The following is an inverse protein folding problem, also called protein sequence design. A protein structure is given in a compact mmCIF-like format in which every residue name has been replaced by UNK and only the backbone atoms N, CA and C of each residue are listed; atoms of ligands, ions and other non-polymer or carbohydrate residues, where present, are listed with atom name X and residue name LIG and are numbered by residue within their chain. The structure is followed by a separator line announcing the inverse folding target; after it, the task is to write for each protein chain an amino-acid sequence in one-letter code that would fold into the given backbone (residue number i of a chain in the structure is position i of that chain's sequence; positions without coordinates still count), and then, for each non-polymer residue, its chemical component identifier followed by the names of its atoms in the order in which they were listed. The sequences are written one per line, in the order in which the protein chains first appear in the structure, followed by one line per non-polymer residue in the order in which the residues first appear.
data_IF_437410838373
#
_entry.id   IF_437410838373
#
_cell.length_a   1.000
_cell.length_b   1.000
_cell.length_c   1.000
_cell.angle_alpha   90.00
_cell.angle_beta   90.00
_cell.angle_gamma   90.00
#
_symmetry.space_group_name_H-M   'P 1'
#
loop_
_entity.id
_entity.type
_entity.pdbx_description
1 polymer ?
#
# COMPACT_ATOMS: atom_id res chain seq x y z
N UNK A 1 31.35 112.67 11.69
CA UNK A 1 29.81 112.15 11.56
C UNK A 1 30.01 111.31 10.17
N UNK A 2 30.55 110.67 9.97
CA UNK A 2 30.06 109.92 8.38
C UNK A 2 28.46 109.21 8.20
N UNK A 3 27.58 109.64 7.72
CA UNK A 3 26.55 109.22 7.45
C UNK A 3 27.04 107.75 6.27
N UNK A 4 26.91 107.11 6.24
CA UNK A 4 27.40 105.50 5.44
C UNK A 4 25.95 106.06 4.76
N UNK A 5 25.78 106.71 3.93
CA UNK A 5 24.48 106.57 2.84
C UNK A 5 25.26 104.91 1.93
N UNK A 6 24.02 104.08 1.93
CA UNK A 6 24.09 103.24 0.94
C UNK A 6 24.30 103.78 -0.71
N UNK A 7 25.25 103.63 -1.43
CA UNK A 7 24.82 103.44 -2.48
C UNK A 7 24.02 103.29 -3.59
N UNK A 8 23.34 103.74 -4.45
CA UNK A 8 22.65 103.21 -5.39
C UNK A 8 22.61 101.66 -6.30
N UNK A 9 23.88 101.65 -6.19
CA UNK A 9 24.39 100.20 -6.72
C UNK A 9 24.51 99.14 -5.71
N UNK A 10 24.46 99.45 -4.24
CA UNK A 10 24.08 98.47 -3.07
C UNK A 10 22.90 98.40 -2.87
N UNK A 11 22.12 99.63 -3.05
CA UNK A 11 20.40 99.17 -2.75
C UNK A 11 20.28 97.93 -3.74
N UNK A 12 20.54 98.40 -5.52
CA UNK A 12 20.13 97.61 -6.15
C UNK A 12 20.47 96.19 -6.04
N UNK A 13 21.84 95.82 -5.65
CA UNK A 13 21.98 94.48 -5.62
C UNK A 13 21.50 93.83 -4.23
N UNK A 14 20.72 94.69 -3.14
CA UNK A 14 20.22 94.35 -1.85
C UNK A 14 18.67 93.98 -2.54
N UNK A 15 18.53 95.01 -3.15
CA UNK A 15 16.82 94.38 -4.31
C UNK A 15 16.81 93.53 -4.70
N UNK A 16 17.40 93.02 -5.66
CA UNK A 16 17.77 92.22 -6.55
C UNK A 16 17.98 90.56 -5.65
N UNK A 17 18.81 90.88 -4.79
CA UNK A 17 18.83 89.46 -3.33
C UNK A 17 17.48 89.34 -3.19
N UNK A 18 17.19 90.38 -2.41
CA UNK A 18 15.79 90.33 -1.75
C UNK A 18 14.72 89.99 -2.61
N UNK A 19 14.69 90.50 -4.46
CA UNK A 19 13.60 89.84 -4.74
C UNK A 19 14.02 88.61 -5.51
N UNK A 20 15.19 87.86 -5.84
CA UNK A 20 15.69 86.71 -5.74
C UNK A 20 15.17 85.67 -4.25
N UNK A 21 15.69 86.31 -3.10
CA UNK A 21 14.99 85.46 -1.76
C UNK A 21 13.79 84.81 -1.89
N UNK A 22 12.86 86.32 -2.41
CA UNK A 22 11.75 85.90 -2.34
C UNK A 22 10.82 85.29 -3.08
N UNK A 23 11.15 85.29 -4.54
CA UNK A 23 11.28 84.24 -5.46
C UNK A 23 11.79 83.02 -5.37
N UNK A 24 12.66 82.26 -4.08
CA UNK A 24 13.50 81.35 -3.62
C UNK A 24 12.30 80.82 -2.76
N UNK A 25 11.12 81.55 -1.74
CA UNK A 25 10.19 81.04 -0.64
C UNK A 25 9.45 80.16 -1.56
N UNK A 26 9.04 79.04 -0.93
CA UNK A 26 8.28 78.12 -1.08
C UNK A 26 7.43 77.53 -0.04
N UNK A 27 6.12 77.61 -0.34
CA UNK A 27 4.70 77.56 0.59
C UNK A 27 5.12 76.02 1.36
N UNK A 28 5.16 76.20 2.13
CA UNK A 28 5.40 75.15 3.34
C UNK A 28 4.08 74.02 3.33
N UNK A 29 4.38 72.61 3.29
CA UNK A 29 3.21 71.83 3.16
C UNK A 29 2.18 71.99 4.24
N UNK A 30 0.83 71.79 3.93
CA UNK A 30 -0.52 71.17 4.84
C UNK A 30 0.25 69.94 5.00
N UNK A 31 0.17 69.04 6.13
CA UNK A 31 -0.32 67.97 6.42
C UNK A 31 -0.92 67.57 6.85
N UNK A 32 -2.53 68.29 6.75
CA UNK A 32 -3.81 67.66 7.04
C UNK A 32 -4.33 66.81 6.08
N UNK A 33 -3.77 66.75 4.34
CA UNK A 33 -4.50 65.75 3.84
C UNK A 33 -3.57 64.46 3.78
N UNK A 34 -2.13 64.77 4.03
CA UNK A 34 -1.59 63.22 4.28
C UNK A 34 -2.07 62.46 5.66
N UNK A 35 -2.10 63.60 6.87
CA UNK A 35 -2.55 62.43 7.56
C UNK A 35 -3.77 62.16 7.48
N UNK A 36 -4.32 62.30 6.89
CA UNK A 36 -5.96 61.88 6.61
C UNK A 36 -6.18 60.83 5.65
N UNK A 37 -4.90 60.68 4.65
CA UNK A 37 -4.50 59.23 4.14
C UNK A 37 -3.70 58.18 5.19
N UNK A 38 -2.40 58.90 5.53
CA UNK A 38 -1.87 57.95 6.31
C UNK A 38 -3.22 57.16 7.54
N UNK A 39 -4.12 57.94 8.23
CA UNK A 39 -5.45 57.39 8.68
C UNK A 39 -6.19 56.64 8.17
N UNK A 40 -6.41 56.69 7.14
CA UNK A 40 -7.25 55.70 5.78
C UNK A 40 -6.13 53.96 5.65
N UNK A 41 -4.77 54.44 5.85
CA UNK A 41 -4.05 53.30 5.36
C UNK A 41 -3.87 52.55 6.43
N UNK A 42 -3.70 53.01 7.82
CA UNK A 42 -3.88 52.24 8.82
C UNK A 42 -5.40 51.80 9.26
N UNK A 43 -6.30 52.29 8.85
CA UNK A 43 -7.36 52.13 9.25
C UNK A 43 -8.08 50.16 8.14
N UNK A 44 -7.12 50.14 7.55
CA UNK A 44 -6.73 48.97 6.38
C UNK A 44 -6.52 47.94 7.15
N UNK A 45 -5.62 47.86 8.24
CA UNK A 45 -5.09 46.89 9.07
C UNK A 45 -3.76 46.33 8.24
N UNK A 46 -3.01 46.41 7.62
CA UNK A 46 -2.48 45.50 6.38
C UNK A 46 -1.36 45.04 7.80
N UNK A 47 -1.20 43.73 7.42
CA UNK A 47 -0.51 42.92 8.42
C UNK A 47 1.01 42.75 7.20
N UNK A 48 2.14 42.78 7.93
CA UNK A 48 3.41 42.98 7.15
C UNK A 48 3.71 41.56 6.44
N UNK A 49 3.65 40.56 7.19
CA UNK A 49 3.23 39.09 6.89
C UNK A 49 2.99 38.74 5.08
N UNK A 50 1.78 39.39 4.86
CA UNK A 50 0.83 39.09 3.86
C UNK A 50 1.45 39.28 2.76
N UNK A 51 2.29 40.30 2.58
CA UNK A 51 2.86 40.59 1.81
C UNK A 51 4.03 40.29 1.05
N UNK A 52 4.80 40.69 0.02
CA UNK A 52 6.22 39.90 -0.29
C UNK A 52 6.86 40.95 0.47
N UNK A 53 8.25 40.51 1.25
CA UNK A 53 9.34 41.17 1.92
C UNK A 53 9.62 43.26 0.87
N UNK A 54 10.08 42.52 -0.60
CA UNK A 54 10.41 43.67 -0.95
C UNK A 54 9.55 44.55 -1.08
N UNK A 55 7.81 44.29 -1.29
CA UNK A 55 6.78 45.31 -1.67
C UNK A 55 6.21 45.83 -0.44
N UNK A 56 6.63 45.08 0.31
CA UNK A 56 6.22 45.94 1.85
C UNK A 56 7.69 46.73 2.45
N UNK A 57 8.26 46.20 2.49
CA UNK A 57 9.50 47.26 2.59
C UNK A 57 9.66 48.97 1.65
N UNK A 58 9.12 48.66 0.40
CA UNK A 58 8.86 49.77 -0.01
C UNK A 58 7.76 51.04 0.42
N UNK A 59 6.71 50.16 0.78
CA UNK A 59 5.73 50.33 1.35
C UNK A 59 5.71 51.47 2.45
N UNK A 60 5.96 50.63 3.61
CA UNK A 60 6.81 50.72 4.91
C UNK A 60 7.57 51.79 4.94
N UNK A 61 8.42 52.23 3.81
CA UNK A 61 9.52 53.31 3.54
C UNK A 61 9.08 54.42 3.08
N UNK A 62 7.70 54.79 2.13
CA UNK A 62 7.22 55.54 1.97
C UNK A 62 6.22 56.41 3.12
N UNK A 63 5.77 55.30 3.84
CA UNK A 63 4.57 55.70 4.55
C UNK A 63 5.64 56.10 5.58
N UNK A 64 6.65 55.65 6.35
CA UNK A 64 7.61 56.13 7.29
C UNK A 64 8.07 58.09 6.79
N UNK A 65 8.30 57.77 5.39
CA UNK A 65 8.84 59.15 5.09
C UNK A 65 7.61 60.56 5.39
N UNK A 66 6.36 59.88 5.15
CA UNK A 66 5.36 60.97 5.30
C UNK A 66 4.44 61.32 6.63
N UNK A 67 4.72 60.11 7.46
CA UNK A 67 4.51 60.39 9.16
C UNK A 67 5.47 60.84 9.40
N UNK A 68 7.18 61.27 8.95
CA UNK A 68 7.88 62.33 9.67
C UNK A 68 7.52 63.60 8.95
N UNK A 69 6.77 63.83 7.77
CA UNK A 69 6.28 64.84 7.51
C UNK A 69 5.12 65.53 8.27
N UNK A 70 4.39 65.09 8.51
CA UNK A 70 3.18 64.70 9.41
C UNK A 70 3.34 65.28 10.70
N UNK A 71 5.03 64.92 11.19
CA UNK A 71 5.03 64.88 12.27
C UNK A 71 6.06 66.58 13.01
N UNK A 72 6.69 66.74 11.80
CA UNK A 72 7.38 68.30 11.09
C UNK A 72 7.88 68.47 9.75
N UNK A 73 7.20 69.42 9.57
CA UNK A 73 6.65 69.75 8.02
C UNK A 73 7.72 71.11 7.39
N UNK A 74 8.51 71.22 8.67
CA UNK A 74 9.21 72.69 8.60
C UNK A 74 10.29 72.52 6.78
N UNK A 75 10.39 71.50 7.00
CA UNK A 75 11.54 71.54 5.59
C UNK A 75 11.28 71.12 4.45
N UNK A 76 9.84 71.19 4.32
CA UNK A 76 9.51 70.45 3.24
C UNK A 76 8.19 71.22 2.54
N UNK A 77 7.80 71.58 1.39
CA UNK A 77 7.45 72.25 0.42
C UNK A 77 6.29 71.55 0.11
N UNK A 78 5.05 72.12 -0.12
CA UNK A 78 3.67 71.59 -1.08
C UNK A 78 3.96 70.27 -1.96
N UNK A 79 5.43 70.54 -2.77
CA UNK A 79 5.08 70.28 -4.14
C UNK A 79 6.04 69.03 -3.53
N UNK A 80 7.20 68.79 -2.92
CA UNK A 80 7.52 68.28 -2.24
C UNK A 80 6.50 66.66 -1.42
N UNK A 81 5.62 67.57 -0.84
CA UNK A 81 4.98 66.47 -0.35
C UNK A 81 3.54 65.43 -1.26
N UNK A 82 3.53 66.83 -1.95
CA UNK A 82 2.47 65.89 -3.20
C UNK A 82 3.40 64.45 -3.85
N UNK A 83 4.69 64.56 -4.09
CA UNK A 83 5.51 63.44 -4.75
C UNK A 83 4.89 62.63 -3.65
N UNK A 84 5.50 62.77 -2.16
CA UNK A 84 5.94 62.16 -1.56
C UNK A 84 4.71 60.91 -1.21
N UNK A 85 3.46 61.61 -1.34
CA UNK A 85 2.04 61.34 -1.73
C UNK A 85 1.50 60.42 -2.54
N UNK A 86 1.89 60.37 -3.90
CA UNK A 86 2.23 60.12 -4.98
C UNK A 86 2.83 58.51 -4.71
N UNK A 87 3.94 58.45 -4.62
CA UNK A 87 4.97 57.44 -4.09
C UNK A 87 4.00 56.59 -2.89
N UNK A 88 3.93 57.08 -2.02
CA UNK A 88 3.18 56.04 -1.06
C UNK A 88 1.85 55.49 -1.51
N UNK A 89 0.96 56.38 -2.40
CA UNK A 89 -0.39 55.83 -3.06
C UNK A 89 0.59 54.67 -4.34
N UNK A 90 1.25 54.97 -4.63
CA UNK A 90 1.60 53.84 -5.37
C UNK A 90 2.57 52.86 -4.90
N UNK A 91 3.36 53.08 -3.66
CA UNK A 91 4.04 51.99 -3.01
C UNK A 91 2.90 51.29 -2.67
N UNK A 92 1.96 51.27 -2.08
CA UNK A 92 0.38 50.81 -1.45
C UNK A 92 0.24 49.88 -2.84
N UNK A 93 -0.06 50.45 -3.91
CA UNK A 93 -0.98 49.77 -5.44
C UNK A 93 -0.30 48.57 -5.91
N UNK A 94 1.38 48.90 -5.04
CA UNK A 94 2.35 48.09 -5.77
C UNK A 94 2.29 46.67 -4.77
N UNK A 95 1.44 46.78 -3.09
CA UNK A 95 1.73 45.49 -2.92
C UNK A 95 1.00 44.67 -3.32
N UNK A 96 2.00 43.31 -2.72
CA UNK A 96 2.03 42.09 -3.37
C UNK A 96 1.79 40.84 -2.74
N UNK A 97 -0.16 40.53 -2.53
CA UNK A 97 -0.43 40.01 -1.34
C UNK A 97 -0.31 38.43 -1.55
N UNK A 98 0.22 37.78 -0.67
CA UNK A 98 0.74 36.27 -0.93
C UNK A 98 0.35 35.23 0.37
N UNK A 99 -0.82 35.85 1.12
CA UNK A 99 -1.78 35.12 2.21
C UNK A 99 -2.01 33.64 1.91
N UNK A 100 -2.85 34.13 0.80
CA UNK A 100 -3.31 32.82 -0.02
C UNK A 100 -2.11 32.00 -0.19
N UNK A 101 -1.50 32.16 -1.05
CA UNK A 101 -0.36 31.77 -1.55
C UNK A 101 0.64 30.95 -0.05
N UNK A 102 0.88 31.42 0.68
CA UNK A 102 1.79 31.11 1.71
C UNK A 102 0.34 29.84 2.81
N UNK A 103 -0.99 30.44 2.92
CA UNK A 103 -1.82 29.22 3.35
C UNK A 103 -1.93 28.03 2.40
N UNK A 104 -2.19 28.08 1.37
CA UNK A 104 -1.70 26.58 0.02
C UNK A 104 -0.77 25.69 0.27
N UNK A 105 0.50 26.79 0.11
CA UNK A 105 1.68 25.68 0.60
C UNK A 105 1.92 25.32 1.38
N UNK A 106 1.14 25.96 3.29
CA UNK A 106 0.87 25.13 4.16
C UNK A 106 0.27 24.03 3.99
N UNK A 107 -0.54 24.02 3.52
CA UNK A 107 -1.53 22.96 3.37
C UNK A 107 -1.12 22.01 2.39
N UNK A 108 -0.70 22.09 1.05
CA UNK A 108 -0.04 21.35 -0.12
C UNK A 108 1.38 20.60 0.93
N UNK A 109 2.00 21.32 1.48
CA UNK A 109 3.31 20.43 1.98
C UNK A 109 2.78 19.64 3.24
N UNK A 110 1.72 19.48 4.02
CA UNK A 110 1.32 18.39 4.81
C UNK A 110 0.81 17.25 4.21
N UNK A 111 -0.13 17.69 2.81
CA UNK A 111 -1.18 17.11 1.89
C UNK A 111 0.08 15.35 1.47
N UNK A 112 1.61 16.46 1.08
CA UNK A 112 2.23 16.06 0.08
C UNK A 112 3.03 14.47 0.77
N UNK A 113 2.92 14.70 2.29
CA UNK A 113 3.82 13.73 3.33
C UNK A 113 3.34 12.38 2.96
N UNK A 114 2.00 12.35 2.38
CA UNK A 114 1.28 10.46 2.14
C UNK A 114 0.88 10.95 0.91
N UNK A 115 2.02 11.24 -0.17
CA UNK A 115 1.47 10.95 -0.91
C UNK A 115 3.23 10.34 -1.64
N UNK A 116 2.52 9.28 -2.98
CA UNK A 116 3.77 8.69 -3.92
C UNK A 116 5.02 9.59 -4.13
N UNK A 117 6.34 9.17 -4.00
CA UNK A 117 7.15 10.38 -3.97
C UNK A 117 7.52 10.74 -5.42
N UNK A 118 7.08 9.75 -6.54
CA UNK A 118 7.01 10.12 -8.47
C UNK A 118 5.78 11.44 -8.40
N UNK A 119 4.89 11.22 -7.69
CA UNK A 119 3.79 11.94 -8.12
C UNK A 119 3.75 13.40 -7.26
N UNK A 120 4.51 13.39 -6.04
CA UNK A 120 5.34 14.50 -5.28
C UNK A 120 6.33 15.10 -5.86
N UNK A 121 7.09 15.04 -7.13
CA UNK A 121 8.02 15.32 -7.38
C UNK A 121 7.69 16.81 -7.75
N UNK A 122 6.77 17.12 -9.05
CA UNK A 122 6.86 18.12 -9.67
C UNK A 122 6.22 19.11 -8.48
N UNK A 123 5.61 19.02 -7.73
CA UNK A 123 4.63 20.14 -6.37
C UNK A 123 5.95 20.46 -5.54
N UNK A 124 7.16 19.47 -5.33
CA UNK A 124 7.76 19.73 -4.46
C UNK A 124 8.69 20.69 -4.87
N UNK A 125 9.07 20.87 -6.17
CA UNK A 125 9.68 21.74 -7.32
C UNK A 125 8.56 23.00 -7.28
N UNK A 126 7.22 23.14 -7.32
CA UNK A 126 6.57 23.96 -7.24
C UNK A 126 6.71 24.86 -5.46
N UNK A 127 5.86 23.87 -4.51
CA UNK A 127 6.59 24.65 -3.59
C UNK A 127 7.61 25.59 -3.09
N UNK A 128 8.92 24.70 -3.39
CA UNK A 128 9.97 25.22 -3.25
C UNK A 128 10.32 27.04 -4.25
N UNK A 129 9.69 27.19 -5.47
CA UNK A 129 9.51 28.32 -6.00
C UNK A 129 8.58 29.15 -5.65
N UNK A 130 7.20 28.76 -5.14
CA UNK A 130 6.53 29.71 -4.19
C UNK A 130 6.88 30.05 -3.09
N UNK A 131 7.94 29.52 -1.96
CA UNK A 131 8.79 29.90 -1.25
C UNK A 131 9.94 31.11 -1.38
N UNK A 132 10.17 30.80 -3.00
CA UNK A 132 10.97 32.19 -3.04
C UNK A 132 10.05 33.70 -3.87
N UNK A 133 8.95 33.54 -3.89
CA UNK A 133 8.24 34.49 -4.46
C UNK A 133 7.84 35.30 -3.40
N UNK A 134 7.66 34.50 -2.08
CA UNK A 134 7.79 35.57 -0.53
C UNK A 134 8.68 36.41 -0.80
N UNK A 135 9.93 36.72 -1.07
CA UNK A 135 10.72 37.95 -1.26
C UNK A 135 10.85 38.80 -1.84
N UNK A 136 10.39 38.27 -3.62
CA UNK A 136 10.11 39.43 -4.12
C UNK A 136 9.42 39.47 -5.67
N UNK A 137 7.79 38.30 -5.29
CA UNK A 137 7.03 37.90 -6.40
C UNK A 137 6.61 39.12 -7.21
N UNK A 138 5.65 39.34 -8.37
CA UNK A 138 4.82 39.94 -8.87
C UNK A 138 3.36 39.72 -8.64
N UNK A 139 2.69 40.81 -8.66
CA UNK A 139 1.12 39.64 -8.56
C UNK A 139 0.56 39.01 -9.32
N UNK A 140 1.10 38.60 -10.53
CA UNK A 140 1.10 38.02 -11.53
C UNK A 140 1.69 36.57 -11.72
N UNK A 141 3.08 36.60 -11.09
CA UNK A 141 3.64 35.36 -10.41
C UNK A 141 3.15 34.75 -9.94
N UNK A 142 2.50 35.11 -8.29
CA UNK A 142 1.90 34.53 -7.56
C UNK A 142 0.58 33.86 -7.87
N UNK A 143 -0.42 34.78 -9.03
CA UNK A 143 -1.67 34.26 -9.53
C UNK A 143 -1.13 32.94 -10.44
N UNK A 144 -0.45 32.65 -11.21
CA UNK A 144 0.21 32.06 -11.78
C UNK A 144 0.93 30.36 -10.90
N UNK A 145 1.24 30.92 -9.77
CA UNK A 145 2.03 29.88 -9.16
C UNK A 145 0.54 29.17 -7.87
N UNK A 146 -0.09 30.68 -7.76
CA UNK A 146 -1.83 29.73 -7.05
C UNK A 146 -2.41 28.37 -8.19
N UNK A 147 -2.31 28.70 -9.10
CA UNK A 147 -3.12 28.23 -10.18
C UNK A 147 -2.30 26.57 -10.69
N UNK A 148 -0.91 27.17 -10.69
CA UNK A 148 0.14 25.61 -11.36
C UNK A 148 -0.10 24.66 -9.52
N UNK A 149 0.28 25.57 -8.58
CA UNK A 149 0.10 24.64 -7.25
C UNK A 149 -1.07 23.82 -7.46
N UNK A 150 -2.54 24.54 -7.33
CA UNK A 150 -3.82 23.65 -7.80
C UNK A 150 -3.97 23.06 -8.55
N UNK A 151 -3.52 23.38 -9.44
CA UNK A 151 -3.45 22.49 -10.84
C UNK A 151 -2.42 21.20 -10.64
N UNK A 152 -1.62 21.28 -10.26
CA UNK A 152 -0.78 19.96 -9.92
C UNK A 152 -1.13 19.15 -8.23
N UNK A 153 -2.03 19.67 -7.81
CA UNK A 153 -2.77 18.49 -6.53
C UNK A 153 -3.53 18.04 -7.13
N UNK A 154 -4.39 17.98 -8.30
CA UNK A 154 -4.84 16.68 -8.69
C UNK A 154 -4.21 15.61 -9.15
N UNK A 155 -2.98 15.46 -10.03
CA UNK A 155 -2.11 14.91 -10.00
C UNK A 155 -1.47 13.89 -8.92
N UNK A 156 -1.55 14.46 -8.02
CA UNK A 156 -1.26 13.31 -6.34
C UNK A 156 -1.72 12.44 -6.49
N UNK A 157 -1.04 11.20 -6.53
CA UNK A 157 -1.08 9.65 -6.25
C UNK A 157 -1.45 9.35 -4.26
N UNK A 158 -2.10 9.32 -3.38
CA UNK A 158 -2.23 8.44 -2.03
C UNK A 158 -1.07 7.65 -2.34
N UNK A 159 0.04 7.79 -0.97
CA UNK A 159 0.78 6.87 -0.83
C UNK A 159 -0.64 5.21 -0.49
N UNK A 160 -0.02 4.04 -0.82
CA UNK A 160 -0.88 2.59 -0.02
C UNK A 160 -0.85 2.72 1.39
N UNK A 161 -1.68 2.02 1.65
CA UNK A 161 -1.81 1.85 3.21
C UNK A 161 -1.53 0.55 3.05
N UNK A 162 -0.60 -0.14 4.09
CA UNK A 162 0.40 -1.65 3.49
C UNK A 162 0.02 -2.34 4.84
N UNK A 163 -0.58 -1.91 5.54
CA UNK A 163 -1.23 -2.56 7.03
C UNK A 163 -1.68 -4.19 6.59
N UNK A 164 -2.52 -3.94 6.24
CA UNK A 164 -3.31 -5.42 5.83
C UNK A 164 -2.68 -6.54 5.28
N UNK A 165 -1.46 -5.82 4.19
CA UNK A 165 -0.41 -6.40 3.48
C UNK A 165 0.56 -6.93 4.84
N UNK A 166 1.13 -6.34 5.60
CA UNK A 166 1.90 -6.74 6.85
C UNK A 166 0.74 -7.83 7.83
N UNK A 167 -0.20 -7.69 7.67
CA UNK A 167 -1.12 -8.54 8.63
C UNK A 167 -0.90 -10.06 7.84
N UNK A 168 -1.33 -10.42 6.73
CA UNK A 168 -1.36 -11.36 5.68
C UNK A 168 0.05 -11.84 5.63
N UNK A 169 1.30 -10.93 5.64
CA UNK A 169 2.42 -11.52 6.02
C UNK A 169 2.81 -11.88 7.07
N UNK A 170 2.66 -11.74 7.96
CA UNK A 170 2.59 -12.44 9.28
C UNK A 170 1.61 -13.47 9.67
N UNK A 171 0.49 -13.40 9.39
CA UNK A 171 -0.29 -14.73 9.43
C UNK A 171 0.20 -15.99 8.29
N UNK A 172 0.76 -15.48 7.24
CA UNK A 172 1.28 -16.37 6.75
C UNK A 172 3.06 -16.67 6.72
N UNK A 173 3.76 -16.17 7.76
CA UNK A 173 4.68 -16.48 7.56
C UNK A 173 5.52 -18.46 8.55
N UNK A 174 4.37 -19.12 8.72
CA UNK A 174 4.53 -20.45 9.22
C UNK A 174 4.46 -21.17 8.36
N UNK A 175 3.95 -21.03 6.83
CA UNK A 175 4.13 -21.87 5.89
C UNK A 175 5.67 -22.39 5.54
N UNK A 176 5.62 -23.53 5.11
CA UNK A 176 6.88 -23.87 4.48
C UNK A 176 6.82 -24.48 3.08
N UNK A 177 7.75 -24.58 2.62
CA UNK A 177 7.80 -25.57 1.17
C UNK A 177 7.58 -26.65 1.77
N UNK A 178 8.63 -27.09 1.95
CA UNK A 178 8.31 -28.37 1.91
C UNK A 178 7.15 -29.36 2.54
N UNK A 179 5.93 -28.57 2.67
CA UNK A 179 4.57 -28.88 2.43
C UNK A 179 3.91 -28.61 1.62
N UNK A 180 4.24 -28.15 1.01
CA UNK A 180 3.55 -28.10 -0.47
C UNK A 180 4.43 -28.50 -2.03
N UNK A 181 3.57 -28.40 -3.46
CA UNK A 181 4.23 -29.01 -4.29
C UNK A 181 4.90 -27.53 -4.92
N UNK A 182 6.26 -27.97 -5.43
CA UNK A 182 7.61 -27.32 -5.80
C UNK A 182 6.58 -26.22 -6.89
N UNK A 183 5.55 -26.23 -8.01
CA UNK A 183 4.99 -25.81 -8.47
C UNK A 183 4.16 -24.28 -7.98
N UNK A 184 3.24 -25.21 -7.37
CA UNK A 184 2.28 -24.25 -6.40
C UNK A 184 3.08 -23.32 -5.25
N UNK A 185 4.19 -23.85 -5.03
CA UNK A 185 4.98 -23.02 -3.77
C UNK A 185 5.97 -21.69 -4.62
N UNK A 186 6.32 -22.21 -5.66
CA UNK A 186 7.15 -20.82 -6.74
C UNK A 186 6.32 -19.73 -7.42
N UNK A 187 5.13 -19.95 -6.96
CA UNK A 187 3.50 -19.03 -7.58
C UNK A 187 3.25 -18.37 -6.06
N UNK A 188 3.34 -18.94 -5.30
CA UNK A 188 3.02 -18.48 -3.74
C UNK A 188 4.74 -17.45 -3.23
N UNK A 189 5.71 -17.86 -3.66
CA UNK A 189 6.83 -17.52 -3.25
C UNK A 189 6.92 -16.18 -3.71
N UNK A 190 6.95 -16.39 -5.18
CA UNK A 190 6.52 -14.60 -5.93
C UNK A 190 5.79 -13.62 -5.85
N UNK A 191 4.56 -14.07 -5.46
CA UNK A 191 3.58 -13.30 -4.67
C UNK A 191 4.20 -12.72 -3.06
N UNK A 192 4.93 -13.50 -2.58
CA UNK A 192 5.14 -13.45 -1.49
C UNK A 192 6.99 -11.87 -1.50
N UNK A 193 7.20 -12.64 -2.34
CA UNK A 193 8.21 -11.67 -2.39
C UNK A 193 8.23 -10.31 -2.96
N UNK A 194 7.15 -10.00 -3.62
CA UNK A 194 6.82 -8.96 -4.16
C UNK A 194 5.30 -7.91 -3.11
N UNK A 195 4.69 -8.60 -1.81
CA UNK A 195 4.19 -7.97 -0.76
C UNK A 195 5.07 -7.97 -0.28
N UNK A 196 6.33 -8.40 0.20
CA UNK A 196 7.90 -8.08 1.01
C UNK A 196 8.18 -6.59 0.91
N UNK A 197 8.56 -7.08 -0.65
CA UNK A 197 9.07 -5.30 -1.15
C UNK A 197 8.44 -4.01 -0.95
N UNK A 198 7.25 -4.22 -0.92
CA UNK A 198 5.75 -3.32 -1.03
C UNK A 198 5.87 -3.01 0.18
N UNK A 199 5.80 -3.63 1.21
CA UNK A 199 6.24 -3.37 2.79
C UNK A 199 7.16 -3.04 3.44
N UNK A 200 8.35 -3.16 2.75
CA UNK A 200 9.62 -2.67 3.14
C UNK A 200 10.02 -1.32 2.31
N UNK A 201 9.70 -0.46 1.50
CA UNK A 201 9.59 0.38 0.69
C UNK A 201 7.97 0.46 0.16
N UNK A 202 7.26 1.28 0.79
CA UNK A 202 6.12 1.99 -0.09
C UNK A 202 6.04 3.26 -0.66
N UNK A 203 6.75 4.26 -0.42
CA UNK A 203 7.24 5.57 -0.60
C UNK A 203 6.82 5.93 -2.23
N UNK A 204 6.48 5.10 -3.24
CA UNK A 204 6.21 5.05 -4.63
C UNK A 204 5.18 3.94 -4.66
N UNK A 205 4.84 3.49 -4.04
CA UNK A 205 3.40 2.71 -4.41
C UNK A 205 1.92 3.61 -3.98
N UNK A 206 1.27 3.40 -4.90
CA UNK A 206 -0.05 3.64 -4.84
C UNK A 206 -1.24 2.44 -4.20
N UNK A 207 -2.43 2.70 -3.63
CA UNK A 207 -3.42 1.68 -3.05
C UNK A 207 -3.40 0.97 -4.35
N UNK A 208 -4.08 1.12 -5.48
CA UNK A 208 -4.10 -0.14 -6.11
C UNK A 208 -2.83 -1.07 -6.12
N UNK A 209 -1.48 -0.78 -6.62
CA UNK A 209 -0.51 -1.87 -6.46
C UNK A 209 -0.74 -2.74 -5.05
N UNK A 210 -0.91 -1.89 -3.93
CA UNK A 210 -0.81 -2.73 -2.36
C UNK A 210 -2.16 -3.32 -2.73
N UNK A 211 -3.46 -3.36 -3.17
CA UNK A 211 -4.32 -4.39 -3.06
C UNK A 211 -3.96 -5.02 -4.11
N UNK A 212 -3.35 -4.78 -5.42
CA UNK A 212 -3.13 -5.90 -6.09
C UNK A 212 -2.34 -7.41 -6.09
N UNK A 213 -1.00 -6.37 -5.17
CA UNK A 213 -0.34 -7.66 -4.11
C UNK A 213 -0.76 -8.38 -2.75
N UNK A 214 -1.38 -7.65 -2.21
CA UNK A 214 -2.72 -8.02 -1.60
C UNK A 214 -3.57 -9.75 -2.06
N UNK A 215 -4.47 -9.81 -2.96
CA UNK A 215 -5.03 -10.38 -3.50
C UNK A 215 -4.32 -11.40 -4.77
N UNK A 216 -3.30 -10.96 -5.08
CA UNK A 216 -2.14 -11.78 -5.47
C UNK A 216 -1.73 -12.96 -4.53
N UNK A 217 -1.05 -12.54 -3.32
CA UNK A 217 -0.57 -13.05 -2.42
C UNK A 217 -1.38 -14.18 -1.69
N UNK A 218 -2.92 -13.72 -1.16
CA UNK A 218 -3.97 -13.89 -0.78
C UNK A 218 -4.28 -15.57 -1.90
N UNK A 219 -4.81 -15.29 -2.99
CA UNK A 219 -4.81 -15.83 -4.01
C UNK A 219 -3.75 -17.52 -4.02
N UNK A 220 -2.58 -16.96 -3.98
CA UNK A 220 -1.60 -17.51 -4.31
C UNK A 220 -1.39 -18.55 -3.08
N UNK A 221 -1.59 -17.98 -2.24
CA UNK A 221 -1.96 -19.16 -0.64
C UNK A 221 -2.83 -20.05 -0.89
N UNK A 222 -4.24 -19.75 -1.37
CA UNK A 222 -5.15 -20.50 -1.59
C UNK A 222 -5.06 -21.53 -2.65
N UNK A 223 -4.21 -21.16 -3.18
CA UNK A 223 -4.14 -22.27 -4.74
C UNK A 223 -2.91 -23.05 -4.24
N UNK A 224 -1.85 -23.14 -2.78
CA UNK A 224 -1.49 -23.80 -2.67
C UNK A 224 -1.62 -25.41 -2.59
N UNK A 225 -0.66 -26.58 -2.99
CA UNK A 225 -1.37 -27.50 -2.93
C UNK A 225 -0.22 -28.57 -2.06
N UNK A 226 -0.80 -29.47 -1.26
CA UNK A 226 -0.35 -30.06 -0.29
C UNK A 226 0.42 -31.35 -0.86
N UNK A 227 2.08 -31.60 -0.72
CA UNK A 227 2.89 -32.55 -0.53
C UNK A 227 1.77 -34.23 -0.43
N UNK A 228 1.19 -34.95 -1.10
CA UNK A 228 0.66 -35.95 -0.50
C UNK A 228 1.61 -36.79 -0.62
N UNK A 229 2.47 -37.07 0.48
CA UNK A 229 3.32 -38.67 1.42
C UNK A 229 2.32 -39.61 1.11
N UNK A 230 2.31 -40.34 -0.23
CA UNK A 230 1.87 -41.87 0.10
C UNK A 230 2.73 -42.88 1.10
N UNK A 231 2.30 -43.06 2.03
CA UNK A 231 3.14 -43.90 2.78
C UNK A 231 2.49 -45.28 2.46
N UNK A 232 3.84 -46.51 2.07
CA UNK A 232 3.29 -47.22 1.71
C UNK A 232 2.96 -48.26 2.54
N UNK A 233 1.69 -48.91 1.97
CA UNK A 233 1.08 -50.29 3.05
C UNK A 233 1.69 -51.01 2.97
N UNK A 234 2.12 -51.72 4.47
CA UNK A 234 2.33 -52.85 5.28
C UNK A 234 2.09 -53.81 4.79
N UNK A 235 2.50 -54.47 3.43
CA UNK A 235 1.96 -56.26 2.99
C UNK A 235 2.49 -57.16 3.79
N UNK A 236 3.76 -57.41 4.66
CA UNK A 236 4.33 -58.22 5.02
C UNK A 236 3.45 -59.32 5.50
N UNK A 237 2.45 -59.21 6.16
CA UNK A 237 1.81 -59.83 6.74
C UNK A 237 0.90 -60.64 6.09
N UNK A 238 0.14 -60.33 5.13
CA UNK A 238 -0.80 -60.82 3.85
C UNK A 238 0.41 -61.36 2.97
N UNK A 239 1.36 -61.60 2.14
CA UNK A 239 2.82 -61.95 1.64
C UNK A 239 3.02 -63.27 2.20
N UNK A 240 3.15 -62.99 3.89
CA UNK A 240 3.82 -64.13 4.97
C UNK A 240 2.20 -65.43 4.72
N UNK A 241 0.72 -64.89 4.70
CA UNK A 241 0.05 -65.84 4.72
C UNK A 241 -0.26 -66.23 3.52
N UNK A 242 -0.21 -65.24 2.04
CA UNK A 242 0.00 -66.10 0.96
C UNK A 242 0.85 -67.20 0.83
N UNK A 243 2.38 -67.05 0.80
CA UNK A 243 3.15 -67.98 0.71
C UNK A 243 2.92 -68.89 1.88
N UNK A 244 2.07 -69.31 3.24
CA UNK A 244 1.99 -70.52 3.91
C UNK A 244 0.91 -71.39 3.38
N UNK A 245 -0.60 -70.26 2.66
CA UNK A 245 -1.58 -70.57 1.86
C UNK A 245 -0.74 -71.79 0.60
N UNK A 246 -0.34 -70.94 0.24
CA UNK A 246 0.48 -71.73 -1.48
C UNK A 246 1.02 -73.07 -1.23
N UNK A 247 1.27 -72.89 -0.20
CA UNK A 247 1.66 -74.65 0.32
C UNK A 247 0.55 -75.58 0.45
N UNK A 248 -0.41 -75.44 0.50
CA UNK A 248 -1.80 -76.67 0.12
C UNK A 248 -2.21 -76.83 -0.72
N UNK A 249 -2.21 -78.54 -0.89
CA UNK A 249 -2.50 -78.82 -2.12
C UNK A 249 -4.34 -78.99 -1.70
N UNK A 250 -4.69 -79.42 -3.61
CA UNK A 250 -6.04 -79.27 -3.29
C UNK A 250 -6.46 -81.22 -2.65
N UNK A 251 -5.65 -82.07 -3.56
CA UNK A 251 -5.87 -83.33 -3.10
C UNK A 251 -6.04 -83.33 -1.44
N UNK A 252 -5.80 -82.91 -0.61
CA UNK A 252 -5.69 -83.19 0.80
C UNK A 252 -7.00 -82.41 1.47
N UNK A 253 -7.77 -81.96 0.86
CA UNK A 253 -9.43 -80.99 1.03
C UNK A 253 -10.28 -81.53 0.25
N UNK A 254 -11.23 -81.32 0.80
CA UNK A 254 -12.96 -81.31 0.04
C UNK A 254 -12.48 -80.63 -0.91
N UNK A 255 -13.50 -80.75 -2.08
CA UNK A 255 -13.68 -79.82 -3.16
C UNK A 255 -14.54 -78.78 -2.53
N UNK A 256 -14.97 -78.79 -2.33
CA UNK A 256 -16.71 -77.67 -1.33
C UNK A 256 -15.31 -76.12 -0.92
N UNK A 257 -14.50 -77.07 -0.06
CA UNK A 257 -13.93 -76.33 1.28
C UNK A 257 -12.56 -75.25 0.33
N UNK A 258 -12.13 -76.22 -1.06
CA UNK A 258 -10.77 -76.43 -1.48
C UNK A 258 -11.13 -75.21 -2.36
N UNK A 259 -12.71 -74.80 -2.90
CA UNK A 259 -12.92 -73.74 -3.75
C UNK A 259 -13.06 -72.39 -3.35
N UNK A 260 -13.59 -72.00 -1.91
CA UNK A 260 -13.90 -71.53 -1.27
C UNK A 260 -12.57 -70.73 -0.65
N UNK A 261 -11.46 -71.06 -0.68
CA UNK A 261 -9.97 -70.96 -0.41
C UNK A 261 -9.11 -70.57 -1.34
N UNK A 262 -9.33 -71.35 -2.76
CA UNK A 262 -8.61 -71.47 -4.13
C UNK A 262 -9.55 -69.80 -4.49
N UNK A 263 -10.34 -69.10 -4.21
CA UNK A 263 -11.12 -68.05 -4.70
C UNK A 263 -10.42 -67.03 -2.95
N UNK A 264 -10.31 -67.01 -1.92
CA UNK A 264 -9.87 -66.13 -1.25
C UNK A 264 -8.29 -65.72 -1.35
N UNK A 265 -7.76 -66.59 -1.89
CA UNK A 265 -6.29 -67.08 -2.31
C UNK A 265 -5.79 -65.82 -3.68
N UNK A 266 -6.63 -66.16 -4.55
CA UNK A 266 -6.81 -65.44 -5.44
C UNK A 266 -6.99 -64.01 -5.23
N UNK A 267 -7.85 -63.75 -4.29
CA UNK A 267 -8.14 -62.16 -4.27
C UNK A 267 -6.85 -61.86 -3.73
N UNK A 268 -6.61 -62.42 -2.47
CA UNK A 268 -5.25 -61.99 -1.47
C UNK A 268 -3.89 -61.89 -2.77
N UNK A 269 -4.08 -62.52 -3.71
CA UNK A 269 -2.70 -62.69 -4.49
C UNK A 269 -2.52 -61.31 -5.34
N UNK A 270 -4.87 -61.08 -5.95
CA UNK A 270 -4.55 -59.79 -6.79
C UNK A 270 -4.76 -58.39 -5.87
N UNK A 271 -4.28 -58.66 -4.31
CA UNK A 271 -4.60 -57.08 -3.48
C UNK A 271 -2.81 -56.96 -3.18
N UNK A 272 -2.42 -58.21 -3.07
CA UNK A 272 -1.07 -57.77 -2.80
C UNK A 272 -0.47 -57.33 -3.81
N UNK A 273 -0.30 -57.69 -5.36
CA UNK A 273 -0.05 -57.15 -6.67
C UNK A 273 -0.46 -55.68 -6.78
N UNK A 274 -1.54 -55.40 -6.60
CA UNK A 274 -2.31 -54.17 -6.84
C UNK A 274 -1.14 -52.93 -5.56
N UNK A 275 -0.88 -51.97 -6.22
CA UNK A 275 0.32 -50.35 -5.74
C UNK A 275 -1.09 -49.46 -5.33
N UNK A 276 -1.87 -49.76 -5.14
CA UNK A 276 -3.04 -48.39 -4.86
C UNK A 276 -4.07 -49.02 -4.17
N UNK A 277 -3.97 -50.55 -3.70
CA UNK A 277 -4.87 -50.65 -2.16
C UNK A 277 -4.74 -49.69 -1.14
N UNK A 278 -5.33 -49.76 -0.43
CA UNK A 278 -4.85 -49.08 1.06
C UNK A 278 -5.34 -50.23 2.39
N UNK A 279 -4.83 -49.36 3.22
CA UNK A 279 -4.13 -50.87 4.54
C UNK A 279 -5.51 -51.43 5.06
N UNK A 280 -7.04 -50.82 4.84
CA UNK A 280 -8.06 -51.49 5.23
C UNK A 280 -8.70 -53.00 3.81
N UNK A 281 -7.95 -52.70 2.78
CA UNK A 281 -8.31 -53.58 2.02
C UNK A 281 -7.18 -54.64 2.41
N UNK A 282 -6.09 -54.42 2.25
CA UNK A 282 -4.77 -55.55 2.62
C UNK A 282 -5.21 -56.17 3.86
N UNK A 283 -5.93 -55.47 4.89
CA UNK A 283 -6.47 -56.22 6.17
C UNK A 283 -7.83 -57.20 5.96
N UNK A 284 -8.32 -56.96 5.03
CA UNK A 284 -9.81 -57.55 4.89
C UNK A 284 -9.38 -58.44 3.83
N UNK A 285 -8.49 -58.41 2.78
CA UNK A 285 -7.69 -59.37 2.61
C UNK A 285 -6.82 -60.32 3.08
N UNK A 286 -6.21 -60.37 4.06
CA UNK A 286 -5.62 -61.16 5.06
C UNK A 286 -7.19 -61.97 5.64
N UNK A 287 -7.20 -61.20 6.43
CA UNK A 287 -8.92 -62.12 7.09
C UNK A 287 -9.40 -63.11 6.54
N UNK A 288 -10.00 -62.59 5.09
CA UNK A 288 -10.81 -63.53 4.24
C UNK A 288 -9.92 -64.87 4.35
N UNK A 289 -8.49 -64.60 3.97
CA UNK A 289 -7.73 -65.95 3.65
C UNK A 289 -7.56 -66.71 4.72
N UNK A 290 -7.12 -66.07 5.87
CA UNK A 290 -7.07 -67.11 7.22
C UNK A 290 -8.35 -67.71 7.68
N UNK A 291 -9.16 -66.99 7.18
CA UNK A 291 -10.71 -67.87 7.81
C UNK A 291 -10.86 -68.78 6.71
N UNK A 292 -10.50 -68.68 5.49
CA UNK A 292 -11.09 -69.64 3.93
C UNK A 292 -9.58 -70.80 4.74
N UNK A 293 -8.47 -70.69 4.91
CA UNK A 293 -7.51 -71.61 5.37
C UNK A 293 -8.11 -72.57 6.72
N UNK A 294 -8.57 -71.61 7.37
CA UNK A 294 -9.44 -72.43 9.01
C UNK A 294 -10.20 -73.37 8.70
N UNK A 295 -11.24 -72.96 7.43
CA UNK A 295 -12.33 -73.29 6.93
C UNK A 295 -11.95 -75.01 5.90
N UNK A 296 -10.88 -74.74 5.78
CA UNK A 296 -10.69 -75.98 5.11
C UNK A 296 -10.99 -77.70 5.28
N UNK A 297 -11.40 -78.30 4.91
CA UNK A 297 -11.81 -79.61 5.44
C UNK A 297 -10.81 -80.25 4.71
N UNK A 298 -10.41 -81.78 5.63
CA UNK A 298 -9.56 -82.53 4.88
C UNK A 298 -10.63 -83.42 4.31
N UNK A 299 -10.10 -84.15 2.95
CA UNK A 299 -10.81 -85.26 2.07
C UNK A 299 -10.84 -86.58 2.50
N UNK A 300 -12.10 -87.04 3.11
CA UNK A 300 -12.27 -88.42 3.53
C UNK A 300 -11.03 -89.19 3.21
N UNK A 301 -9.78 -90.05 3.56
CA UNK A 301 -9.38 -90.69 3.13
C UNK A 301 -10.41 -91.88 2.48
N UNK A 302 -10.23 -92.74 1.51
CA UNK A 302 -10.85 -93.82 1.05
C UNK A 302 -10.65 -94.96 1.67
N UNK A 303 -10.45 -95.03 2.85
CA UNK A 303 -9.91 -96.60 3.55
C UNK A 303 -10.88 -96.90 4.22
N UNK A 304 -11.28 -98.02 4.28
CA UNK A 304 -12.49 -99.08 4.47
C UNK A 304 -12.55 -99.59 6.16
N UNK A 305 -13.47 -99.16 6.41
CA UNK A 305 -14.05 -100.15 7.93
C UNK A 305 -14.84 -98.85 8.90
N UNK A 306 -16.08 -99.54 8.61
CA UNK A 306 -16.94 -99.64 9.69
C UNK A 306 -17.54 -98.35 10.60
N UNK A 307 -18.94 -98.11 10.39
CA UNK A 307 -19.81 -97.38 11.41
C UNK A 307 -19.79 -96.77 12.32
N UNK A 308 -19.99 -95.15 11.88
CA UNK A 308 -20.93 -94.55 13.09
C UNK A 308 -21.71 -93.58 13.11
N UNK A 309 -22.72 -93.58 12.68
CA UNK A 309 -23.52 -92.19 11.86
C UNK A 309 -24.04 -91.01 13.23
N UNK A 310 -23.38 -90.26 13.22
CA UNK A 310 -23.57 -89.19 14.28
C UNK A 310 -24.05 -88.10 13.03
N UNK A 311 -24.88 -87.56 12.66
CA UNK A 311 -25.65 -86.53 11.87
C UNK A 311 -25.27 -85.42 12.57
N UNK A 312 -24.27 -84.36 12.74
CA UNK A 312 -24.34 -82.50 13.38
C UNK A 312 -24.68 -82.08 12.27
N UNK A 313 -25.88 -81.31 11.49
CA UNK A 313 -26.17 -80.64 10.66
C UNK A 313 -25.56 -78.93 11.54
N UNK A 314 -24.09 -78.43 10.89
CA UNK A 314 -23.96 -77.12 11.05
C UNK A 314 -24.25 -76.11 9.90
N UNK A 315 -25.64 -75.20 10.30
CA UNK A 315 -25.97 -74.34 9.62
C UNK A 315 -24.84 -73.02 9.03
N UNK A 316 -24.40 -72.99 7.70
CA UNK A 316 -23.22 -72.27 7.70
C UNK A 316 -24.29 -71.11 6.85
N UNK A 317 -23.87 -70.36 7.70
CA UNK A 317 -24.96 -68.93 7.60
C UNK A 317 -23.72 -68.14 6.49
N UNK A 318 -24.18 -68.59 5.46
CA UNK A 318 -23.44 -67.41 4.03
C UNK A 318 -23.81 -66.01 4.21
N UNK A 319 -23.14 -65.38 4.77
CA UNK A 319 -23.11 -63.59 4.81
C UNK A 319 -21.88 -63.15 4.69
N UNK A 320 -21.61 -62.82 3.64
CA UNK A 320 -20.53 -61.67 3.42
C UNK A 320 -19.60 -61.59 2.51
N UNK A 321 -19.57 -62.43 1.11
CA UNK A 321 -19.00 -62.20 -0.13
C UNK A 321 -19.51 -61.40 -1.42
N UNK A 322 -20.02 -60.30 -1.07
CA UNK A 322 -20.77 -59.19 -1.50
C UNK A 322 -20.42 -58.15 -1.83
N UNK A 323 -19.76 -57.75 -0.66
CA UNK A 323 -18.93 -56.18 -0.55
C UNK A 323 -18.15 -55.33 -1.13
N UNK A 324 -16.98 -56.32 -1.36
CA UNK A 324 -15.70 -56.31 -1.95
C UNK A 324 -15.66 -56.16 -3.33
N UNK A 325 -16.28 -57.06 -3.92
CA UNK A 325 -16.56 -56.95 -5.42
C UNK A 325 -17.31 -56.12 -6.07
N UNK A 326 -18.02 -55.28 -5.61
CA UNK A 326 -18.99 -53.94 -5.91
C UNK A 326 -17.89 -52.40 -5.70
N UNK A 327 -16.93 -52.88 -4.59
CA UNK A 327 -16.11 -51.69 -4.47
C UNK A 327 -15.17 -51.12 -5.43
N UNK A 328 -14.57 -52.06 -5.94
CA UNK A 328 -13.59 -52.54 -6.85
C UNK A 328 -14.16 -52.02 -8.42
N UNK A 329 -15.56 -52.15 -8.43
CA UNK A 329 -16.10 -51.68 -9.91
C UNK A 329 -16.39 -50.57 -10.12
N UNK A 330 -17.17 -49.83 -8.96
CA UNK A 330 -17.45 -48.31 -8.69
C UNK A 330 -16.28 -47.24 -8.77
N UNK A 331 -15.10 -47.84 -8.37
CA UNK A 331 -14.04 -46.60 -8.87
C UNK A 331 -13.19 -46.73 -10.14
N UNK A 332 -13.35 -47.33 -10.57
CA UNK A 332 -13.38 -47.22 -12.09
C UNK A 332 -13.91 -46.62 -12.95
N UNK A 333 -15.01 -45.58 -12.47
CA UNK A 333 -16.10 -45.03 -13.04
C UNK A 333 -15.79 -43.58 -12.62
N UNK A 334 -14.90 -43.48 -12.00
CA UNK A 334 -14.81 -41.74 -11.64
C UNK A 334 -13.23 -41.53 -11.63
N UNK A 335 -12.75 -41.76 -12.85
CA UNK A 335 -11.80 -41.09 -13.38
C UNK A 335 -11.99 -40.64 -14.94
#
# INVERSE_FOLDING_TARGET
EGSDKATQEQVNSATKSLQAALDGLKLRADAADAKALVDEIKALGYISSDYTVQSWKAFNAALTKVEAVIKDSSDVNAEQLKVMLENLSDAQAALVDIHELKALVKEVKEFVKNMTTSSAKNMNVLLKEAQALYEAGSKEAVAQMLTAIKAEKANLVPRGNVEALKAKLEEYKSLKESDYTAETWSVYEKALLAAQAIVKDNSDVSQEAVDTALNSLVQAKEALQKVIVEIPVDKSMLENLISEASNKHAKDYTEESWKVFEKALQTAKSVLADETVGSSDVEAAYQNLKEAMQALKKAANAGVGTGDTTNMAFSLTLLCLAGVAILLMTRKRLR
#
